data_IF_633595537542
#
_entry.id   IF_633595537542
#
_cell.length_a   1.000
_cell.length_b   1.000
_cell.length_c   1.000
_cell.angle_alpha   90.00
_cell.angle_beta   90.00
_cell.angle_gamma   90.00
#
_symmetry.space_group_name_H-M   'P 1'
#
loop_
_entity.id
_entity.type
_entity.pdbx_description
1 polymer ?
#
# COMPACT_ATOMS: atom_id res chain seq x y z
N UNK A 1 -62.93 28.59 -23.60
CA UNK A 1 -62.37 27.47 -23.90
C UNK A 1 -60.90 28.30 -23.71
N UNK A 2 -60.58 29.57 -23.44
CA UNK A 2 -59.29 29.85 -23.01
C UNK A 2 -58.74 29.46 -21.29
N UNK A 3 -59.34 29.51 -20.58
CA UNK A 3 -59.09 29.12 -19.27
C UNK A 3 -58.60 27.74 -19.46
N UNK A 4 -58.89 26.57 -19.74
CA UNK A 4 -58.58 25.07 -19.90
C UNK A 4 -57.14 25.23 -20.65
N UNK A 5 -56.93 26.05 -21.81
CA UNK A 5 -55.44 25.71 -22.17
C UNK A 5 -54.69 26.31 -21.63
N UNK A 6 -54.66 27.34 -21.14
CA UNK A 6 -54.12 27.72 -19.39
C UNK A 6 -53.90 27.00 -18.12
N UNK A 7 -54.25 26.31 -17.99
CA UNK A 7 -54.56 25.36 -16.97
C UNK A 7 -53.55 24.22 -17.45
N UNK A 8 -53.72 23.58 -18.70
CA UNK A 8 -53.03 21.97 -19.44
C UNK A 8 -51.30 23.16 -19.46
N UNK A 9 -51.13 23.97 -19.99
CA UNK A 9 -49.80 25.00 -20.11
C UNK A 9 -49.02 24.98 -18.64
N UNK A 10 -50.01 25.78 -17.87
CA UNK A 10 -49.54 25.74 -16.10
C UNK A 10 -48.60 24.59 -16.04
N UNK A 11 -49.91 23.55 -16.17
CA UNK A 11 -49.81 22.05 -15.17
C UNK A 11 -48.34 21.81 -16.00
N UNK A 12 -48.59 21.52 -17.59
CA UNK A 12 -47.30 21.21 -18.57
C UNK A 12 -45.77 21.85 -17.65
N UNK A 13 -46.09 23.18 -17.64
CA UNK A 13 -44.78 23.76 -16.69
C UNK A 13 -44.63 23.13 -15.35
N UNK A 14 -44.98 23.31 -14.61
CA UNK A 14 -45.15 22.86 -13.34
C UNK A 14 -44.54 20.94 -13.60
N UNK A 15 -45.01 20.34 -14.43
CA UNK A 15 -44.56 19.17 -14.67
C UNK A 15 -42.80 18.83 -15.07
N UNK A 16 -42.86 19.75 -16.24
CA UNK A 16 -41.06 20.30 -16.93
C UNK A 16 -40.72 21.08 -15.71
N UNK A 17 -40.98 21.70 -14.84
CA UNK A 17 -39.69 21.85 -13.61
C UNK A 17 -39.55 21.00 -12.20
N UNK A 18 -40.87 20.44 -12.02
CA UNK A 18 -40.65 19.51 -11.16
C UNK A 18 -39.70 18.03 -11.55
N UNK A 19 -39.77 17.85 -13.76
CA UNK A 19 -38.66 16.82 -13.76
C UNK A 19 -37.25 17.14 -13.65
N UNK A 20 -37.30 19.00 -14.31
CA UNK A 20 -35.75 19.36 -13.85
C UNK A 20 -35.66 19.71 -12.82
N UNK A 21 -36.17 19.76 -11.71
CA UNK A 21 -35.89 19.53 -10.35
C UNK A 21 -34.82 18.46 -9.74
N UNK A 22 -35.83 17.28 -10.04
CA UNK A 22 -35.32 16.21 -10.07
C UNK A 22 -34.70 15.72 -10.97
N UNK A 23 -33.82 16.03 -12.09
CA UNK A 23 -33.10 15.48 -12.44
C UNK A 23 -31.82 16.37 -12.21
N UNK A 24 -31.76 18.26 -11.33
CA UNK A 24 -31.12 18.60 -10.96
C UNK A 24 -30.35 18.44 -9.69
N UNK A 25 -31.08 17.42 -8.57
CA UNK A 25 -30.97 17.25 -7.26
C UNK A 25 -30.11 15.60 -7.30
N UNK A 26 -30.03 14.76 -8.52
CA UNK A 26 -29.86 13.58 -8.37
C UNK A 26 -27.96 13.96 -8.19
N UNK A 27 -27.31 13.62 -7.07
CA UNK A 27 -25.54 13.97 -7.09
C UNK A 27 -25.21 12.65 -8.40
N UNK A 28 -24.72 12.79 -9.36
CA UNK A 28 -24.14 12.09 -10.32
C UNK A 28 -23.11 11.74 -10.27
N UNK A 29 -21.95 11.68 -9.37
CA UNK A 29 -20.70 11.22 -8.93
C UNK A 29 -21.10 9.95 -8.87
N UNK A 30 -20.17 9.08 -10.10
CA UNK A 30 -20.33 7.75 -9.94
C UNK A 30 -18.99 7.56 -8.97
N UNK A 31 -18.43 6.33 -8.74
CA UNK A 31 -17.47 5.45 -7.56
C UNK A 31 -16.46 5.88 -8.57
N UNK A 32 -15.78 6.04 -9.64
CA UNK A 32 -15.28 6.42 -10.30
C UNK A 32 -14.36 8.01 -9.91
N UNK A 33 -15.96 8.73 -10.15
CA UNK A 33 -15.87 10.42 -9.88
C UNK A 33 -15.33 10.83 -8.53
N UNK A 34 -15.26 9.73 -7.84
CA UNK A 34 -15.27 10.38 -6.13
C UNK A 34 -13.44 9.48 -5.79
N UNK A 35 -13.07 8.36 -6.61
CA UNK A 35 -12.21 7.53 -6.37
C UNK A 35 -10.83 9.47 -7.40
N UNK A 36 -11.24 9.59 -8.46
CA UNK A 36 -10.32 10.68 -9.03
C UNK A 36 -10.57 11.90 -8.27
N UNK A 37 -11.48 12.09 -7.21
CA UNK A 37 -11.37 13.65 -5.93
C UNK A 37 -10.50 12.93 -5.01
N UNK A 38 -10.48 11.58 -4.74
CA UNK A 38 -9.36 10.83 -3.49
C UNK A 38 -7.97 11.07 -4.12
N UNK A 39 -7.69 10.61 -5.17
CA UNK A 39 -6.31 10.32 -6.02
C UNK A 39 -5.76 12.04 -6.27
N UNK A 40 -6.68 12.76 -6.21
CA UNK A 40 -5.82 14.47 -6.56
C UNK A 40 -5.62 14.61 -5.23
N UNK A 41 -6.39 14.40 -4.09
CA UNK A 41 -5.79 14.77 -2.87
C UNK A 41 -4.75 14.02 -2.82
N UNK A 42 -4.28 13.18 -2.42
CA UNK A 42 -3.56 12.12 -2.30
C UNK A 42 -2.23 12.43 -2.80
N UNK A 43 -2.25 12.63 -4.33
CA UNK A 43 -0.75 13.46 -4.66
C UNK A 43 -0.33 14.36 -3.97
N UNK A 44 -1.53 15.04 -3.41
CA UNK A 44 -1.14 16.46 -2.48
C UNK A 44 -0.69 15.90 -1.35
N UNK A 45 -0.95 14.69 -0.95
CA UNK A 45 -0.48 14.09 0.47
C UNK A 45 -1.64 14.15 1.66
N UNK A 46 -2.81 14.26 1.04
CA UNK A 46 -4.00 15.10 2.01
C UNK A 46 -4.73 13.76 2.21
N UNK A 47 -4.05 12.87 2.68
CA UNK A 47 -5.06 11.49 2.98
C UNK A 47 -5.95 11.18 4.11
N UNK A 48 -5.71 12.64 4.82
CA UNK A 48 -7.68 12.81 5.69
C UNK A 48 -8.79 13.41 4.77
N UNK A 49 -8.37 13.81 4.31
CA UNK A 49 -9.20 14.87 3.19
C UNK A 49 -9.68 13.67 2.17
N UNK A 50 -9.11 12.92 1.99
CA UNK A 50 -9.11 11.71 0.33
C UNK A 50 -9.95 10.64 0.73
N UNK A 51 -9.78 10.38 2.44
CA UNK A 51 -10.79 9.40 3.11
C UNK A 51 -12.22 9.34 2.58
N UNK A 52 -12.91 10.77 3.16
CA UNK A 52 -14.09 10.70 2.63
C UNK A 52 -14.69 10.53 1.52
N UNK A 53 -13.83 10.94 0.28
CA UNK A 53 -14.42 10.54 -1.06
C UNK A 53 -14.44 9.38 -1.37
N UNK A 54 -12.77 8.34 -1.02
CA UNK A 54 -12.82 6.89 -0.77
C UNK A 54 -14.07 5.85 -0.30
N UNK A 55 -14.62 6.88 0.76
CA UNK A 55 -16.15 5.87 1.71
C UNK A 55 -16.94 6.46 0.64
N UNK A 56 -17.38 6.97 -0.27
CA UNK A 56 -18.37 7.84 -1.11
C UNK A 56 -17.60 6.82 -2.24
N UNK A 57 -16.99 6.37 -2.85
CA UNK A 57 -16.53 5.79 -3.79
C UNK A 57 -16.61 4.37 -3.47
N UNK A 58 -16.27 3.77 -2.63
CA UNK A 58 -16.42 2.35 -2.19
C UNK A 58 -18.27 2.23 -1.30
N UNK A 59 -19.15 2.76 -1.32
CA UNK A 59 -20.38 2.85 -0.44
C UNK A 59 -21.25 2.91 -2.59
N UNK A 60 -20.08 3.19 -3.56
CA UNK A 60 -21.37 3.38 -4.49
C UNK A 60 -21.01 1.98 -5.16
N UNK A 61 -19.59 1.41 -4.83
CA UNK A 61 -19.27 0.00 -5.58
C UNK A 61 -18.20 -0.34 -4.45
N UNK A 62 -19.21 -1.50 -4.23
CA UNK A 62 -18.05 -1.96 -2.54
C UNK A 62 -17.37 -2.65 -2.56
N UNK A 63 -16.64 -3.43 -3.76
CA UNK A 63 -15.99 -3.98 -3.98
C UNK A 63 -15.06 -3.30 -5.30
N UNK A 64 -15.20 -2.17 -5.52
CA UNK A 64 -14.16 -1.31 -6.07
C UNK A 64 -12.94 -1.12 -5.44
N UNK A 65 -11.79 -2.06 -6.24
CA UNK A 65 -10.27 -2.24 -5.44
C UNK A 65 -9.68 -1.27 -5.42
N UNK A 66 -9.38 -0.10 -6.73
CA UNK A 66 -8.41 0.79 -6.14
C UNK A 66 -9.10 1.50 -5.16
N UNK A 67 -10.23 2.17 -4.98
CA UNK A 67 -10.51 3.12 -3.67
C UNK A 67 -10.01 2.34 -2.61
N UNK A 68 -10.52 0.72 -2.03
CA UNK A 68 -9.99 -0.25 -0.94
C UNK A 68 -8.70 0.37 -0.47
N UNK A 69 -7.90 -0.11 -1.88
CA UNK A 69 -6.37 -0.32 -1.47
C UNK A 69 -6.28 1.20 -1.26
N UNK A 70 -6.52 2.31 -2.08
CA UNK A 70 -6.10 3.74 -1.98
C UNK A 70 -6.38 3.96 -0.19
N UNK A 71 -7.47 3.52 0.32
CA UNK A 71 -8.29 4.01 1.84
C UNK A 71 -7.43 3.67 2.64
N UNK A 72 -6.84 1.63 2.12
CA UNK A 72 -6.13 1.44 3.61
C UNK A 72 -5.01 2.05 3.38
N UNK A 73 -4.19 2.62 2.72
CA UNK A 73 -3.03 3.33 2.11
C UNK A 73 -3.28 4.87 3.04
N UNK A 74 -4.18 5.27 2.85
CA UNK A 74 -4.28 6.62 3.59
C UNK A 74 -4.52 6.48 4.67
N UNK A 75 -5.59 5.45 5.35
CA UNK A 75 -5.63 5.24 6.63
C UNK A 75 -4.18 5.06 7.63
N UNK A 76 -3.06 3.94 6.82
CA UNK A 76 -2.23 3.60 7.13
C UNK A 76 -0.92 4.88 7.34
N UNK A 77 -1.02 5.47 6.25
CA UNK A 77 0.10 7.31 6.94
C UNK A 77 -0.98 8.31 7.62
N UNK A 78 -2.14 7.63 7.79
CA UNK A 78 -2.66 8.46 9.37
C UNK A 78 -2.71 7.86 10.40
N UNK A 79 -1.79 6.57 10.46
CA UNK A 79 -1.68 5.90 11.91
C UNK A 79 -2.50 5.01 12.23
N UNK A 80 -4.10 4.87 11.41
CA UNK A 80 -4.86 3.98 11.45
C UNK A 80 -4.68 2.48 11.01
N UNK A 81 -3.86 1.57 11.29
CA UNK A 81 -3.31 0.99 10.66
C UNK A 81 -4.34 -0.68 10.73
N UNK A 82 -4.50 -0.67 12.12
CA UNK A 82 -6.07 -1.26 12.04
C UNK A 82 -7.00 -1.12 11.16
N UNK A 83 -7.69 -0.42 10.55
CA UNK A 83 -8.83 0.06 10.09
C UNK A 83 -8.38 0.11 8.33
N UNK A 84 -7.13 0.18 8.04
CA UNK A 84 -6.28 0.09 7.25
C UNK A 84 -6.11 -1.48 6.95
N UNK A 85 -5.77 -2.58 7.79
CA UNK A 85 -5.59 -3.96 7.32
C UNK A 85 -7.24 -4.25 7.10
N UNK A 86 -8.56 -3.59 8.16
CA UNK A 86 -9.55 -3.68 7.94
C UNK A 86 -10.43 -3.92 6.01
N UNK A 87 -9.94 -3.00 5.66
CA UNK A 87 -10.08 -2.71 4.02
C UNK A 87 -9.31 -3.44 2.83
N UNK A 88 -7.65 -3.49 3.43
CA UNK A 88 -7.35 -4.89 2.93
C UNK A 88 -7.83 -6.38 2.86
N UNK A 89 -8.31 -6.37 4.07
CA UNK A 89 -8.95 -7.81 4.72
C UNK A 89 -10.77 -8.05 3.79
N UNK A 90 -10.79 -6.98 2.92
CA UNK A 90 -12.22 -6.90 2.07
C UNK A 90 -11.58 -7.57 1.07
N UNK A 91 -10.63 -6.83 0.55
CA UNK A 91 -10.18 -7.40 -1.04
C UNK A 91 -9.28 -8.93 -0.91
N UNK A 92 -8.89 -9.26 -0.07
CA UNK A 92 -8.59 -10.61 0.50
C UNK A 92 -9.81 -11.16 0.32
N UNK A 93 -10.93 -11.09 0.93
CA UNK A 93 -12.33 -12.08 0.75
C UNK A 93 -12.24 -12.51 -1.18
N UNK A 94 -11.71 -11.51 -1.86
CA UNK A 94 -12.37 -12.27 -3.50
C UNK A 94 -11.13 -11.73 -4.12
N UNK A 95 -10.16 -11.59 -3.65
CA UNK A 95 -8.55 -11.55 -4.13
C UNK A 95 -7.74 -11.94 -3.25
N UNK A 96 -7.48 -13.45 -2.79
CA UNK A 96 -6.35 -14.10 -1.66
C UNK A 96 -5.70 -13.88 -2.18
N UNK A 97 -4.95 -13.37 -3.82
CA UNK A 97 -3.46 -13.62 -4.12
C UNK A 97 -2.95 -12.24 -4.46
N UNK A 98 -3.63 -11.04 -4.11
CA UNK A 98 -3.55 -10.28 -4.20
C UNK A 98 -2.27 -9.79 -3.53
N UNK A 99 -1.44 -9.09 -4.32
CA UNK A 99 0.37 -9.33 -3.89
C UNK A 99 0.91 -7.91 -3.16
N UNK A 100 -0.09 -7.17 -3.57
CA UNK A 100 0.13 -5.91 -2.59
C UNK A 100 -0.49 -5.65 -1.42
N UNK A 101 -1.70 -6.23 -1.47
CA UNK A 101 -2.53 -6.04 -0.47
C UNK A 101 -2.33 -7.12 0.34
N UNK A 102 -1.55 -8.19 0.14
CA UNK A 102 -0.58 -8.78 0.92
C UNK A 102 0.38 -8.17 1.67
N UNK A 103 1.37 -7.70 0.96
CA UNK A 103 2.54 -7.28 1.32
C UNK A 103 1.42 -5.67 2.18
N UNK A 104 1.06 -4.67 2.20
CA UNK A 104 0.37 -3.95 2.57
C UNK A 104 -0.32 -4.16 4.35
N UNK A 105 -0.98 -5.18 4.27
CA UNK A 105 -1.18 -5.96 5.46
C UNK A 105 -0.07 -6.22 6.24
N UNK A 106 1.18 -6.61 5.41
CA UNK A 106 2.53 -7.02 6.06
C UNK A 106 2.91 -5.97 6.78
N UNK A 107 3.27 -4.52 5.89
CA UNK A 107 3.61 -3.51 6.44
C UNK A 107 2.57 -2.90 7.52
N UNK A 108 1.18 -2.87 7.63
CA UNK A 108 0.59 -2.57 8.63
C UNK A 108 0.54 -3.72 10.05
N UNK A 109 1.17 -4.71 10.25
CA UNK A 109 1.19 -5.34 11.08
C UNK A 109 2.50 -5.01 11.97
N UNK A 110 3.79 -4.95 10.78
CA UNK A 110 4.55 -4.48 11.00
C UNK A 110 4.72 -3.37 12.18
N UNK A 111 3.64 -2.09 11.55
CA UNK A 111 3.97 -0.53 11.90
C UNK A 111 3.28 -0.73 13.49
N UNK A 112 2.29 -2.00 13.95
CA UNK A 112 1.75 -2.04 14.95
C UNK A 112 2.55 -3.55 15.92
N UNK A 113 4.19 -3.72 15.41
CA UNK A 113 4.94 -4.45 15.88
C UNK A 113 4.38 -5.85 16.42
N UNK A 114 3.58 -6.26 15.40
CA UNK A 114 2.94 -7.59 15.34
C UNK A 114 3.99 -8.08 14.43
N UNK A 115 5.54 -8.48 14.54
CA UNK A 115 6.23 -8.83 14.00
C UNK A 115 5.84 -10.28 13.05
N UNK A 116 5.58 -11.16 13.59
CA UNK A 116 5.47 -12.54 13.26
C UNK A 116 4.13 -12.61 12.34
N UNK A 117 3.24 -12.31 12.66
CA UNK A 117 2.08 -11.57 11.76
C UNK A 117 2.72 -10.80 10.17
N UNK A 118 3.50 -9.89 10.52
CA UNK A 118 4.03 -9.33 9.21
C UNK A 118 4.63 -10.72 8.29
N UNK A 119 5.60 -11.04 8.94
CA UNK A 119 5.98 -12.25 8.39
C UNK A 119 5.39 -12.93 7.27
N UNK A 120 4.17 -13.37 8.08
CA UNK A 120 3.16 -14.15 7.43
C UNK A 120 2.70 -13.51 6.18
N UNK A 121 1.83 -12.38 6.23
CA UNK A 121 1.54 -12.01 5.37
C UNK A 121 2.25 -11.46 4.24
N UNK A 122 4.10 -11.48 4.47
CA UNK A 122 4.88 -11.28 3.47
C UNK A 122 5.34 -12.50 2.84
N UNK A 123 4.91 -13.67 3.38
CA UNK A 123 5.49 -15.08 2.96
C UNK A 123 4.27 -15.45 2.15
N UNK A 124 3.09 -15.03 2.43
CA UNK A 124 1.98 -15.09 1.02
C UNK A 124 2.41 -14.57 0.43
N UNK A 125 2.84 -13.30 0.50
CA UNK A 125 3.03 -12.45 -0.95
C UNK A 125 3.87 -13.04 -1.80
N UNK A 126 5.12 -13.53 -1.47
CA UNK A 126 6.07 -14.01 -2.16
C UNK A 126 5.74 -15.15 -2.69
N UNK A 127 5.01 -15.96 -2.29
CA UNK A 127 3.95 -17.06 -2.66
C UNK A 127 2.82 -16.88 -3.93
N UNK A 128 2.34 -15.35 -4.32
CA UNK A 128 1.76 -15.07 -5.12
C UNK A 128 2.77 -15.07 -6.89
N UNK A 129 1.97 -14.77 -7.81
CA UNK A 129 2.40 -14.53 -9.17
C UNK A 129 2.86 -13.33 -8.99
N UNK A 130 1.92 -12.44 -8.57
CA UNK A 130 2.15 -11.13 -8.26
C UNK A 130 4.03 -10.78 -7.60
N UNK A 131 4.24 -11.56 -7.10
CA UNK A 131 5.70 -11.50 -6.66
C UNK A 131 6.89 -11.30 -7.94
N UNK A 132 7.38 -10.66 -8.84
CA UNK A 132 7.74 -10.70 -9.44
C UNK A 132 9.34 -10.56 -8.89
N UNK A 133 9.92 -11.61 -10.14
CA UNK A 133 11.70 -12.33 -9.35
C UNK A 133 12.52 -11.34 -10.23
N UNK A 134 12.51 -10.81 -11.65
CA UNK A 134 13.43 -10.36 -12.22
C UNK A 134 12.77 -8.87 -12.81
N UNK A 135 13.78 -7.70 -13.31
CA UNK A 135 13.31 -6.82 -13.36
C UNK A 135 13.16 -6.74 -15.01
N UNK A 136 12.67 -8.18 -15.41
CA UNK A 136 11.91 -8.07 -16.58
C UNK A 136 10.64 -7.34 -16.59
N UNK A 137 10.40 -6.12 -17.33
CA UNK A 137 9.46 -5.08 -17.68
C UNK A 137 8.61 -6.20 -18.17
N UNK A 138 7.04 -6.65 -17.46
CA UNK A 138 5.70 -6.94 -17.59
C UNK A 138 5.32 -5.37 -18.15
N UNK A 139 5.11 -5.56 -19.83
CA UNK A 139 4.40 -4.19 -20.35
C UNK A 139 3.27 -4.48 -19.84
N UNK A 140 2.85 -4.33 -18.84
CA UNK A 140 1.07 -3.73 -18.21
C UNK A 140 0.83 -2.62 -19.38
N UNK A 141 0.30 -3.50 -20.13
CA UNK A 141 -0.72 -2.16 -21.09
C UNK A 141 -1.91 -2.39 -20.44
N UNK A 142 -2.30 -0.61 -19.55
CA UNK A 142 -3.36 -0.32 -19.24
C UNK A 142 -4.04 -0.16 -20.29
N UNK A 143 -4.94 -0.72 -20.40
CA UNK A 143 -6.33 -0.48 -21.32
C UNK A 143 -6.64 0.46 -20.98
N UNK A 144 -7.31 1.43 -21.70
CA UNK A 144 -8.13 2.80 -20.54
C UNK A 144 -9.46 2.19 -20.52
N UNK A 145 -9.59 2.67 -19.31
CA UNK A 145 -11.39 2.37 -19.04
C UNK A 145 -11.52 0.83 -18.31
N UNK A 146 -9.83 -0.25 -18.09
CA UNK A 146 -10.35 -1.37 -17.47
C UNK A 146 -9.90 -0.94 -15.86
N UNK A 147 -10.66 -0.42 -15.02
CA UNK A 147 -10.49 -0.83 -13.77
C UNK A 147 -10.66 -1.85 -13.12
N UNK A 148 -10.00 -2.45 -12.32
CA UNK A 148 -10.12 -3.62 -11.41
C UNK A 148 -9.37 -5.28 -12.17
N UNK A 149 -8.37 -4.96 -12.90
CA UNK A 149 -7.60 -6.18 -13.32
C UNK A 149 -6.67 -6.73 -11.71
N UNK A 150 -6.77 -8.47 -11.81
CA UNK A 150 -5.87 -8.68 -10.57
C UNK A 150 -4.26 -8.66 -10.84
N UNK A 151 -4.41 -8.14 -12.68
CA UNK A 151 -2.78 -8.23 -13.09
C UNK A 151 -2.29 -6.99 -12.70
N UNK A 152 -2.59 -5.85 -11.87
CA UNK A 152 -2.03 -4.54 -11.99
C UNK A 152 -1.28 -4.63 -10.66
N UNK A 153 -1.31 -5.04 -9.80
CA UNK A 153 -0.93 -5.00 -8.68
C UNK A 153 0.62 -6.17 -8.16
N UNK A 154 1.15 -6.12 -9.43
CA UNK A 154 2.59 -6.39 -9.06
C UNK A 154 3.79 -5.90 -8.10
N UNK A 155 4.28 -6.37 -7.63
CA UNK A 155 5.46 -5.93 -6.26
C UNK A 155 6.84 -6.62 -6.72
N UNK A 156 7.90 -5.96 -7.15
CA UNK A 156 9.44 -6.49 -7.15
C UNK A 156 9.23 -7.10 -5.69
N UNK A 157 9.79 -8.72 -6.04
CA UNK A 157 10.20 -9.77 -5.09
C UNK A 157 11.03 -8.70 -3.99
N UNK A 158 12.25 -8.35 -4.27
CA UNK A 158 13.38 -7.58 -3.58
C UNK A 158 12.25 -7.02 -2.56
N UNK A 159 11.70 -6.11 -2.74
CA UNK A 159 11.01 -5.40 -1.67
C UNK A 159 10.44 -5.88 -0.58
N UNK A 160 9.82 -7.12 -0.81
CA UNK A 160 8.78 -8.11 -0.29
C UNK A 160 10.05 -8.50 0.60
N UNK A 161 11.25 -9.00 0.26
CA UNK A 161 12.10 -9.73 1.15
C UNK A 161 12.80 -8.69 2.11
N UNK A 162 13.08 -7.25 1.75
CA UNK A 162 13.31 -6.12 2.18
C UNK A 162 12.56 -6.22 3.20
N UNK A 163 11.10 -5.97 3.14
CA UNK A 163 10.25 -5.93 4.55
C UNK A 163 10.35 -6.88 5.43
N UNK A 164 10.16 -8.00 5.08
CA UNK A 164 9.97 -9.57 5.65
C UNK A 164 11.68 -9.68 6.38
N UNK A 165 12.49 -9.10 5.74
CA UNK A 165 13.78 -9.25 6.86
C UNK A 165 14.13 -8.37 7.75
N UNK A 166 13.23 -7.11 7.98
CA UNK A 166 13.40 -6.31 8.26
C UNK A 166 12.12 -6.61 9.56
N UNK A 167 11.37 -7.42 9.51
CA UNK A 167 10.74 -8.04 10.25
C UNK A 167 11.16 -8.95 11.11
N UNK A 168 11.61 -9.99 10.30
CA UNK A 168 13.14 -11.22 11.20
C UNK A 168 13.98 -10.42 12.20
N UNK A 169 14.40 -9.08 11.87
CA UNK A 169 15.44 -8.75 12.74
C UNK A 169 14.92 -8.27 14.19
N UNK A 170 13.88 -8.15 13.88
CA UNK A 170 12.42 -7.62 15.08
C UNK A 170 12.00 -8.80 15.70
N UNK A 171 11.15 -9.79 15.04
CA UNK A 171 11.44 -10.77 15.56
C UNK A 171 12.89 -12.05 16.11
N UNK A 172 14.12 -11.36 15.82
CA UNK A 172 15.49 -11.91 16.39
C UNK A 172 15.82 -13.49 15.57
N UNK A 173 14.99 -13.57 14.44
CA UNK A 173 15.43 -14.45 13.65
C UNK A 173 16.36 -14.02 12.19
N UNK A 174 17.73 -14.12 12.82
CA UNK A 174 18.43 -13.33 12.02
C UNK A 174 19.67 -13.99 11.12
N UNK A 175 19.51 -15.57 10.93
CA UNK A 175 20.01 -15.36 9.81
C UNK A 175 18.32 -16.02 8.60
N UNK A 176 17.53 -15.74 8.93
CA UNK A 176 16.37 -15.79 8.19
C UNK A 176 16.38 -14.10 7.41
N UNK A 177 16.62 -13.00 8.39
CA UNK A 177 16.76 -11.72 7.98
C UNK A 177 17.98 -11.55 7.02
N UNK A 178 19.03 -11.70 7.11
CA UNK A 178 20.33 -11.92 6.50
C UNK A 178 20.08 -12.33 5.15
N UNK A 179 19.27 -13.17 5.19
CA UNK A 179 19.15 -14.54 3.58
C UNK A 179 18.30 -13.40 2.62
N UNK A 180 17.03 -12.44 3.43
CA UNK A 180 16.04 -11.76 3.29
C UNK A 180 16.85 -10.64 2.48
N UNK A 181 17.93 -10.00 3.36
CA UNK A 181 18.04 -9.08 2.92
C UNK A 181 19.33 -8.52 2.19
N UNK A 182 20.20 -9.85 1.90
CA UNK A 182 20.91 -10.06 1.20
C UNK A 182 20.22 -9.63 -0.25
N UNK A 183 19.19 -9.81 -1.05
CA UNK A 183 18.38 -9.80 -1.94
C UNK A 183 18.19 -8.13 -2.54
N UNK A 184 17.60 -7.74 -1.86
CA UNK A 184 17.60 -6.12 -2.42
C UNK A 184 19.02 -5.53 -2.66
N UNK A 185 19.81 -6.03 -1.72
CA UNK A 185 21.50 -5.33 -2.28
C UNK A 185 21.65 -5.31 -3.70
N UNK A 186 21.19 -6.85 -4.27
CA UNK A 186 21.81 -6.80 -6.15
C UNK A 186 21.09 -6.54 -7.05
N UNK A 187 20.06 -5.68 -6.67
CA UNK A 187 18.67 -4.99 -6.90
C UNK A 187 19.33 -3.53 -6.84
N UNK A 188 20.48 -2.91 -5.93
CA UNK A 188 20.47 -1.74 -5.53
C UNK A 188 19.20 -0.89 -5.29
N UNK A 189 18.53 -1.60 -4.00
CA UNK A 189 16.82 -1.34 -3.80
C UNK A 189 17.59 -1.15 -2.09
N UNK A 190 17.13 0.25 -1.24
CA UNK A 190 17.48 0.32 0.20
C UNK A 190 19.07 -0.37 0.94
N UNK A 191 20.38 0.05 -0.18
CA UNK A 191 20.96 -0.86 -0.16
C UNK A 191 21.60 -0.40 1.50
N UNK A 192 21.48 0.84 1.42
CA UNK A 192 22.29 1.18 3.10
C UNK A 192 21.86 0.21 4.27
N UNK A 193 20.45 0.58 4.20
CA UNK A 193 19.29 0.10 5.28
C UNK A 193 20.11 -1.14 4.93
N UNK A 194 19.63 -2.07 4.07
CA UNK A 194 19.58 -3.70 3.77
C UNK A 194 21.03 -4.08 4.87
N UNK A 195 22.24 -3.36 4.14
CA UNK A 195 23.53 -3.63 4.61
C UNK A 195 23.70 -3.14 6.31
N UNK A 196 23.42 -2.41 6.84
CA UNK A 196 22.79 -1.86 8.28
C UNK A 196 22.48 -2.70 8.91
N UNK A 197 21.15 -3.24 8.72
CA UNK A 197 20.33 -4.32 9.59
C UNK A 197 21.01 -6.06 9.32
N UNK A 198 21.79 -6.24 7.82
CA UNK A 198 22.66 -7.22 7.78
C UNK A 198 23.97 -7.37 8.90
N UNK A 199 24.35 -6.25 8.92
CA UNK A 199 25.60 -6.04 10.10
C UNK A 199 25.07 -5.82 11.75
N UNK A 200 23.30 -5.62 12.15
CA UNK A 200 23.20 -5.62 13.17
C UNK A 200 23.16 -6.83 13.30
N UNK A 201 21.85 -8.01 12.27
CA UNK A 201 21.65 -9.20 12.32
C UNK A 201 23.27 -10.06 12.79
N UNK A 202 24.20 -9.61 12.24
CA UNK A 202 25.59 -10.53 12.84
C UNK A 202 26.61 -10.33 13.79
N UNK A 203 26.13 -8.88 14.61
CA UNK A 203 26.31 -8.15 15.56
C UNK A 203 25.80 -9.48 16.85
N UNK A 204 24.58 -9.74 16.70
CA UNK A 204 23.57 -10.27 17.52
C UNK A 204 23.98 -11.62 17.84
N UNK A 205 24.41 -12.50 16.29
CA UNK A 205 24.66 -13.26 15.69
C UNK A 205 26.18 -13.95 17.02
N UNK A 206 26.55 -12.64 17.28
CA UNK A 206 28.30 -12.86 17.78
C UNK A 206 29.44 -12.79 16.92
N UNK A 207 28.76 -13.13 15.63
CA UNK A 207 29.93 -12.63 14.19
C UNK A 207 30.29 -11.48 13.89
N UNK A 208 31.44 -10.80 14.74
CA UNK A 208 31.83 -9.73 15.22
C UNK A 208 32.33 -9.05 13.55
N UNK A 209 33.15 -10.16 12.67
CA UNK A 209 33.94 -10.32 12.09
C UNK A 209 32.98 -9.49 10.81
N UNK A 210 31.55 -10.15 10.25
CA UNK A 210 31.04 -10.10 9.84
C UNK A 210 30.06 -8.60 9.82
N UNK A 211 29.33 -9.10 11.11
CA UNK A 211 29.36 -7.19 11.70
C UNK A 211 29.86 -6.26 11.38
N UNK A 212 30.95 -5.80 11.73
CA UNK A 212 31.95 -5.00 11.26
C UNK A 212 32.23 -4.41 9.93
N UNK A 213 32.66 -5.45 8.88
CA UNK A 213 32.51 -5.49 7.67
C UNK A 213 31.10 -5.01 6.71
N UNK A 214 29.72 -5.29 7.25
CA UNK A 214 28.40 -4.82 6.83
C UNK A 214 28.68 -3.31 7.41
N UNK A 215 28.42 -3.11 8.50
CA UNK A 215 28.39 -1.63 8.88
C UNK A 215 30.04 -1.17 8.55
N UNK A 216 30.38 -1.19 8.13
CA UNK A 216 31.60 -0.31 7.62
C UNK A 216 31.04 -0.08 6.14
N UNK A 217 30.35 -1.00 5.55
CA UNK A 217 30.17 -0.60 4.02
C UNK A 217 28.36 0.31 4.34
N UNK A 218 27.52 -0.16 5.15
CA UNK A 218 26.47 0.79 5.46
C UNK A 218 27.27 2.25 5.58
N UNK A 219 28.25 2.50 6.79
CA UNK A 219 28.71 3.82 7.17
C UNK A 219 29.29 4.39 5.90
N UNK A 220 29.89 4.35 4.99
CA UNK A 220 29.80 4.62 3.60
C UNK A 220 29.33 5.68 3.24
N UNK A 221 28.06 5.00 3.02
CA UNK A 221 26.43 6.03 2.71
C UNK A 221 26.44 6.64 3.84
N UNK A 222 26.92 7.12 4.88
CA UNK A 222 26.64 8.35 5.78
C UNK A 222 25.35 8.01 6.75
N UNK A 223 25.03 6.35 7.05
CA UNK A 223 24.44 6.14 7.66
C UNK A 223 24.93 6.17 9.21
N UNK A 224 24.45 7.02 10.14
CA UNK A 224 24.80 7.40 11.59
C UNK A 224 24.73 6.13 12.39
N UNK A 225 23.40 5.21 12.45
CA UNK A 225 23.36 3.81 13.28
C UNK A 225 24.10 3.27 12.98
N UNK A 226 24.74 3.05 11.40
CA UNK A 226 25.36 1.77 11.50
C UNK A 226 27.03 2.17 12.23
N UNK A 227 27.69 3.69 12.00
CA UNK A 227 28.35 4.20 12.30
C UNK A 227 28.56 4.14 13.75
N UNK A 228 27.88 4.34 14.95
CA UNK A 228 27.60 4.08 16.32
C UNK A 228 27.76 3.15 16.59
N UNK A 229 27.04 2.18 16.36
CA UNK A 229 26.87 0.25 16.30
C UNK A 229 28.31 0.20 16.33
N UNK A 230 29.12 0.30 14.84
CA UNK A 230 30.57 0.16 14.54
C UNK A 230 31.77 0.32 16.17
N UNK A 231 31.30 1.98 16.56
CA UNK A 231 32.32 2.78 17.43
C UNK A 231 31.69 1.45 18.88
N UNK A 232 30.61 1.20 19.14
CA UNK A 232 30.29 0.51 20.03
C UNK A 232 31.33 -0.57 20.29
N UNK A 233 31.05 -1.73 18.79
CA UNK A 233 31.95 -2.53 18.90
C UNK A 233 33.28 -2.59 18.69
N UNK A 234 33.89 -1.71 19.02
CA UNK A 234 34.98 -1.65 18.96
C UNK A 234 35.58 -1.15 20.71
N UNK A 235 34.75 -0.51 21.44
CA UNK A 235 34.79 -0.49 22.71
C UNK A 235 34.68 -1.62 23.88
N UNK A 236 34.23 -2.38 22.84
CA UNK A 236 33.14 -4.36 23.71
C UNK A 236 34.94 -5.06 23.65
#
# INVERSE_FOLDING_TARGET
>A
MISMKRARLENRIIYMLLTFTICFSCNLKTAEDYYDIAFDLEEKGEYEKAIPFLDKAIEKKPRFRPALINRGADKSEIGDYKGAIKDYQKIIAFDPKNTLVLMNIGNNYKRLKQYNKSIYFYTKALQTKGAIKSDSTYLVINSPNEWDKDSDYFVRKYKIEFERGISYVYSKKYELAIKDLEQPIKYNYETPDALSWIGESYYHLKDTLNARKFLTQASKYGLIDAKELLEKMLNE
#
